data_IF_842298967298
#
_entry.id   IF_842298967298
#
_cell.length_a   1.000
_cell.length_b   1.000
_cell.length_c   1.000
_cell.angle_alpha   90.00
_cell.angle_beta   90.00
_cell.angle_gamma   90.00
#
_symmetry.space_group_name_H-M   'P 1'
#
loop_
_entity.id
_entity.type
_entity.pdbx_description
1 polymer ?
#
# COMPACT_ATOMS: atom_id res chain seq x y z
N UNK A 1 9.40 -42.32 9.11
CA UNK A 1 10.62 -40.95 9.72
C UNK A 1 10.16 -40.24 8.52
N UNK A 2 10.73 -40.33 7.35
CA UNK A 2 10.31 -39.51 6.14
C UNK A 2 9.32 -38.92 6.01
N UNK A 3 7.88 -39.08 6.83
CA UNK A 3 6.90 -38.78 6.58
C UNK A 3 6.83 -37.51 7.71
N UNK A 4 7.37 -38.09 9.02
CA UNK A 4 7.21 -37.11 10.01
C UNK A 4 8.14 -35.57 9.75
N UNK A 5 9.28 -35.91 9.05
CA UNK A 5 10.06 -34.77 9.24
C UNK A 5 9.39 -33.72 8.58
N UNK A 6 8.66 -33.97 7.29
CA UNK A 6 7.97 -33.52 6.20
C UNK A 6 7.22 -32.58 6.68
N UNK A 7 6.71 -33.09 7.76
CA UNK A 7 5.60 -32.44 8.33
C UNK A 7 5.86 -31.48 9.30
N UNK A 8 7.12 -31.88 9.81
CA UNK A 8 7.56 -30.30 10.72
C UNK A 8 8.69 -29.69 10.01
N UNK A 9 8.79 -29.70 8.98
CA UNK A 9 9.17 -28.71 8.20
C UNK A 9 8.51 -28.20 7.32
N UNK A 10 6.97 -28.30 7.64
CA UNK A 10 5.70 -27.74 6.55
C UNK A 10 5.14 -26.69 7.97
N UNK A 11 5.37 -27.53 9.54
CA UNK A 11 4.66 -26.48 10.32
C UNK A 11 5.54 -25.00 10.40
N UNK A 12 7.10 -25.12 9.98
CA UNK A 12 7.84 -23.97 10.24
C UNK A 12 7.74 -22.82 9.04
N UNK A 13 7.01 -23.49 7.98
CA UNK A 13 6.08 -22.65 7.07
C UNK A 13 5.17 -21.58 7.35
N UNK A 14 4.20 -21.94 8.34
CA UNK A 14 3.34 -21.37 8.39
C UNK A 14 3.72 -19.52 9.04
N UNK A 15 3.62 -18.89 8.24
CA UNK A 15 4.17 -17.65 9.06
C UNK A 15 3.25 -16.90 9.60
N UNK A 16 2.83 -16.12 11.00
CA UNK A 16 2.05 -15.97 12.08
C UNK A 16 1.52 -14.77 10.28
N UNK A 17 0.82 -14.17 10.37
CA UNK A 17 0.39 -13.14 9.65
C UNK A 17 0.16 -11.74 11.09
N UNK A 18 0.48 -10.80 10.12
CA UNK A 18 0.42 -9.51 11.49
C UNK A 18 -1.36 -9.43 11.57
N UNK A 19 -1.89 -8.70 12.71
CA UNK A 19 -3.11 -8.42 13.22
C UNK A 19 -3.38 -7.54 13.76
N UNK A 20 -4.73 -6.91 13.01
CA UNK A 20 -5.20 -5.60 14.16
C UNK A 20 -6.37 -5.81 14.83
N UNK A 21 -6.61 -5.40 16.12
CA UNK A 21 -7.50 -5.70 17.40
C UNK A 21 -8.38 -4.72 17.18
N UNK A 22 -9.24 -4.43 17.18
CA UNK A 22 -9.91 -2.86 17.37
C UNK A 22 -10.40 -3.25 18.61
N UNK A 23 -10.57 -2.17 19.83
CA UNK A 23 -10.36 -1.99 21.41
C UNK A 23 -12.00 -2.14 21.79
N UNK A 24 -12.89 -1.99 21.15
CA UNK A 24 -14.53 -1.71 20.98
C UNK A 24 -14.96 -3.35 21.03
N UNK A 25 -14.30 -4.24 20.48
CA UNK A 25 -14.75 -5.39 20.67
C UNK A 25 -14.78 -6.70 22.01
N UNK A 26 -14.27 -6.16 22.27
CA UNK A 26 -13.52 -6.82 24.02
C UNK A 26 -14.03 -6.15 25.18
N UNK A 27 -15.37 -6.68 25.31
CA UNK A 27 -16.44 -6.27 26.46
C UNK A 27 -15.66 -6.47 28.11
N UNK A 28 -15.93 -6.26 29.02
CA UNK A 28 -15.70 -6.20 30.56
C UNK A 28 -15.59 -8.10 31.21
N UNK A 29 -14.97 -8.26 31.77
CA UNK A 29 -15.15 -9.60 32.84
C UNK A 29 -14.62 -10.85 32.16
N UNK A 30 -13.93 -10.96 30.53
CA UNK A 30 -13.34 -11.77 29.84
C UNK A 30 -11.70 -11.59 29.52
N UNK A 31 -11.26 -12.78 30.06
CA UNK A 31 -9.40 -12.60 28.96
C UNK A 31 -9.75 -12.96 27.64
N UNK A 32 -9.11 -12.16 27.28
CA UNK A 32 -9.29 -12.76 25.27
C UNK A 32 -7.54 -13.37 25.06
N UNK A 33 -7.91 -14.45 25.14
CA UNK A 33 -6.23 -15.21 24.22
C UNK A 33 -6.05 -14.77 22.75
N UNK A 34 -5.39 -14.53 22.29
CA UNK A 34 -5.08 -14.29 20.68
C UNK A 34 -3.56 -15.13 20.35
N UNK A 35 -4.17 -16.44 19.82
CA UNK A 35 -3.17 -17.62 20.22
C UNK A 35 -2.41 -17.55 18.69
N UNK A 36 -3.21 -16.81 17.75
CA UNK A 36 -2.39 -16.50 16.36
C UNK A 36 -1.18 -15.33 16.61
N UNK A 37 -0.65 -15.03 17.83
CA UNK A 37 0.25 -13.91 17.79
C UNK A 37 1.82 -14.64 18.04
N UNK A 38 2.44 -14.61 17.22
CA UNK A 38 4.47 -15.33 17.42
C UNK A 38 4.99 -14.31 19.01
N UNK A 39 5.83 -15.19 19.18
CA UNK A 39 6.83 -15.00 20.10
C UNK A 39 7.76 -13.85 19.18
N UNK A 40 8.01 -12.78 19.90
CA UNK A 40 9.09 -11.81 19.03
C UNK A 40 8.65 -10.41 18.37
N UNK A 41 7.33 -10.75 17.98
CA UNK A 41 6.76 -9.93 17.15
C UNK A 41 6.19 -8.38 18.32
N UNK A 42 6.22 -7.50 17.98
CA UNK A 42 6.03 -6.06 18.70
C UNK A 42 3.94 -5.85 18.15
N UNK A 43 3.61 -5.10 19.59
CA UNK A 43 2.65 -4.76 19.84
C UNK A 43 2.70 -2.97 19.93
N UNK A 44 1.73 -2.34 19.18
CA UNK A 44 1.91 -1.55 19.12
C UNK A 44 0.48 -0.69 19.12
N UNK A 45 0.17 0.11 19.97
CA UNK A 45 -1.21 1.43 20.35
C UNK A 45 -1.84 2.00 19.22
N UNK A 46 -2.75 2.02 18.76
CA UNK A 46 -3.01 3.58 17.84
C UNK A 46 -4.17 3.98 18.49
N UNK A 47 -4.34 4.74 19.04
CA UNK A 47 -5.55 5.36 19.96
C UNK A 47 -4.95 7.07 20.31
N UNK A 48 -6.47 7.75 20.53
CA UNK A 48 -6.49 8.98 21.32
C UNK A 48 -7.53 8.88 22.43
N UNK A 49 -7.96 7.90 22.61
CA UNK A 49 -8.71 7.24 23.65
C UNK A 49 -7.76 8.22 24.82
N UNK A 50 -8.76 8.61 26.50
CA UNK A 50 -8.25 9.05 27.41
C UNK A 50 -7.46 7.71 28.20
N UNK A 51 -6.15 8.24 28.13
CA UNK A 51 -5.67 7.89 29.42
C UNK A 51 -6.11 7.09 30.59
N UNK A 52 -7.32 7.75 31.05
CA UNK A 52 -7.83 7.05 32.58
C UNK A 52 -8.68 6.00 31.92
N UNK A 53 -9.18 6.08 30.66
CA UNK A 53 -9.61 4.72 29.97
C UNK A 53 -8.91 3.72 29.90
N UNK A 54 -7.81 3.76 28.61
CA UNK A 54 -6.67 2.80 28.35
C UNK A 54 -6.14 2.27 29.58
N UNK A 55 -6.12 3.02 31.00
CA UNK A 55 -5.32 2.18 32.10
C UNK A 55 -5.70 0.95 32.43
N UNK A 56 -7.46 0.95 32.78
CA UNK A 56 -8.59 -0.10 32.86
C UNK A 56 -8.43 -1.20 31.26
N UNK A 57 -7.28 -0.95 30.85
CA UNK A 57 -7.10 -1.99 29.86
C UNK A 57 -5.65 -2.78 29.22
N UNK A 58 -5.70 -3.95 30.42
CA UNK A 58 -4.06 -4.53 30.37
C UNK A 58 -4.42 -6.20 29.21
N UNK A 59 -2.62 -5.65 28.92
CA UNK A 59 -2.43 -6.40 28.02
C UNK A 59 -1.46 -7.42 29.03
N UNK A 60 -1.34 -8.91 29.09
CA UNK A 60 -0.57 -9.69 29.70
C UNK A 60 0.37 -10.24 28.24
N UNK A 61 1.93 -10.22 28.48
CA UNK A 61 2.36 -10.97 27.71
C UNK A 61 4.07 -11.58 28.66
N UNK A 62 4.40 -13.01 28.20
CA UNK A 62 5.54 -13.59 28.98
C UNK A 62 5.64 -13.38 30.75
N UNK A 63 4.28 -13.53 31.32
CA UNK A 63 4.21 -13.57 32.22
C UNK A 63 4.01 -11.87 32.70
N UNK A 64 4.42 -11.07 32.34
CA UNK A 64 4.45 -9.45 32.69
C UNK A 64 2.94 -8.88 32.38
N UNK A 65 2.78 -8.13 33.04
CA UNK A 65 1.07 -7.31 32.53
C UNK A 65 1.45 -6.00 32.52
N UNK A 66 0.69 -4.97 31.62
CA UNK A 66 1.08 -3.97 31.02
C UNK A 66 -0.42 -3.45 30.62
N UNK A 67 -0.46 -2.13 31.61
CA UNK A 67 -1.69 -1.08 31.38
C UNK A 67 -1.50 -0.36 29.26
N UNK A 68 -2.84 -0.30 28.70
CA UNK A 68 -2.17 0.11 27.61
C UNK A 68 -1.84 1.53 27.66
N UNK A 69 -2.59 2.55 28.80
CA UNK A 69 -2.08 4.18 28.82
C UNK A 69 -0.42 3.91 28.05
N UNK A 70 0.03 2.95 28.98
CA UNK A 70 1.72 2.83 29.18
C UNK A 70 2.61 2.88 27.49
N UNK A 71 1.27 2.48 26.70
CA UNK A 71 1.75 2.29 24.74
C UNK A 71 1.22 3.95 24.13
N UNK A 72 0.35 4.59 25.08
CA UNK A 72 -0.42 6.21 24.22
C UNK A 72 0.73 6.61 24.67
N UNK A 73 2.38 6.39 24.21
CA UNK A 73 2.85 7.79 24.21
C UNK A 73 4.50 7.34 23.13
N UNK A 74 4.90 8.16 23.02
CA UNK A 74 6.21 7.85 22.50
C UNK A 74 7.50 7.73 23.13
N UNK A 75 8.34 7.44 22.50
CA UNK A 75 9.89 6.94 22.65
C UNK A 75 10.51 8.78 22.59
N UNK A 76 11.63 8.81 23.33
CA UNK A 76 12.76 10.18 23.29
C UNK A 76 12.89 10.71 22.09
N UNK A 77 13.03 9.68 21.19
CA UNK A 77 13.41 9.74 19.27
C UNK A 77 12.33 9.86 18.48
N UNK A 78 10.87 10.39 18.82
CA UNK A 78 9.76 10.08 18.44
C UNK A 78 8.67 8.77 17.69
N UNK A 79 9.76 7.48 18.30
CA UNK A 79 9.33 6.46 17.71
C UNK A 79 8.14 6.17 18.69
N UNK A 80 7.22 5.50 18.07
CA UNK A 80 6.05 4.77 19.22
C UNK A 80 6.20 3.62 19.98
N UNK A 81 5.89 3.78 21.46
CA UNK A 81 6.05 2.57 21.92
C UNK A 81 5.65 1.69 22.30
N UNK A 82 6.40 0.05 22.18
CA UNK A 82 5.62 -1.04 21.75
C UNK A 82 6.31 -2.05 23.15
N UNK A 83 5.29 -3.41 23.22
CA UNK A 83 5.74 -3.86 23.61
C UNK A 83 6.22 -5.32 23.06
N UNK A 84 7.11 -5.92 22.98
CA UNK A 84 7.25 -7.20 22.66
C UNK A 84 6.81 -8.54 23.23
N UNK A 85 6.42 -9.23 22.53
CA UNK A 85 5.68 -10.39 22.75
C UNK A 85 6.75 -11.56 23.14
N UNK A 86 5.95 -11.99 24.11
CA UNK A 86 6.27 -13.57 24.64
C UNK A 86 5.44 -14.60 25.67
N UNK A 87 5.82 -15.77 24.81
CA UNK A 87 4.50 -16.68 25.37
C UNK A 87 3.06 -16.51 25.24
N UNK A 88 2.76 -15.84 24.12
CA UNK A 88 0.99 -15.72 24.30
C UNK A 88 0.81 -14.35 24.45
N UNK A 89 -0.49 -13.88 24.25
CA UNK A 89 -0.97 -12.49 23.80
C UNK A 89 -2.23 -12.51 24.73
N UNK A 90 -2.40 -12.01 25.62
CA UNK A 90 -3.83 -11.80 26.35
C UNK A 90 -4.39 -10.18 26.84
N UNK A 91 -5.43 -10.20 26.55
CA UNK A 91 -6.15 -8.79 26.92
C UNK A 91 -7.54 -8.73 27.92
N UNK A 92 -7.41 -7.86 28.71
CA UNK A 92 -8.50 -7.93 29.44
C UNK A 92 -9.00 -6.30 29.66
N UNK A 93 -10.62 -5.79 30.16
CA UNK A 93 -10.91 -5.16 30.64
C UNK A 93 -11.37 -4.61 31.75
N UNK A 94 -11.14 -3.71 32.98
CA UNK A 94 -12.30 -3.57 33.96
C UNK A 94 -13.22 -2.04 33.43
N UNK A 95 -13.10 -1.66 32.51
CA UNK A 95 -13.82 -0.75 31.91
C UNK A 95 -15.36 -1.34 31.43
N UNK A 96 -17.07 -0.27 31.77
CA UNK A 96 -17.88 -0.99 31.64
C UNK A 96 -18.17 -1.12 29.97
N UNK A 97 -19.17 -2.13 29.58
CA UNK A 97 -18.97 -1.79 28.23
C UNK A 97 -20.03 -0.81 27.30
N UNK A 98 -20.65 -0.17 28.20
CA UNK A 98 -20.76 1.31 27.28
C UNK A 98 -19.85 2.18 27.46
N UNK A 99 -18.76 1.72 28.26
CA UNK A 99 -17.09 2.96 27.25
C UNK A 99 -16.31 1.86 26.45
N UNK A 100 -16.42 1.01 27.01
CA UNK A 100 -15.51 -0.14 25.62
C UNK A 100 -16.09 0.24 24.27
N UNK A 101 -17.41 0.05 24.10
CA UNK A 101 -17.68 0.19 23.29
C UNK A 101 -17.80 1.62 21.91
N UNK A 102 -17.28 2.48 23.22
CA UNK A 102 -17.34 3.96 22.81
C UNK A 102 -15.55 4.18 22.08
N UNK A 103 -14.57 3.31 22.41
CA UNK A 103 -13.07 3.04 22.19
C UNK A 103 -13.01 3.47 20.66
N UNK A 104 -12.45 3.87 20.15
CA UNK A 104 -12.01 4.20 18.83
C UNK A 104 -10.37 3.77 18.62
N UNK A 105 -9.51 3.23 19.79
CA UNK A 105 -8.27 2.63 18.97
C UNK A 105 -8.24 1.38 19.05
N UNK A 106 -7.19 0.88 18.04
CA UNK A 106 -6.88 -0.08 18.10
C UNK A 106 -5.44 -0.99 18.45
N UNK A 107 -4.85 -2.02 18.47
CA UNK A 107 -3.85 -2.70 18.62
C UNK A 107 -3.43 -2.99 17.20
N UNK A 108 -1.90 -2.92 16.64
CA UNK A 108 -1.25 -3.43 15.75
C UNK A 108 -0.28 -4.48 15.98
N UNK A 109 -0.63 -5.88 15.73
CA UNK A 109 0.80 -6.76 15.99
C UNK A 109 1.56 -7.24 14.84
N UNK A 110 2.54 -6.90 15.01
CA UNK A 110 3.56 -7.77 13.77
C UNK A 110 3.77 -8.97 13.48
N UNK A 111 4.67 -9.66 12.69
CA UNK A 111 4.85 -10.72 12.85
C UNK A 111 6.72 -10.50 12.93
N UNK A 112 7.07 -11.51 13.83
CA UNK A 112 8.68 -11.42 14.17
C UNK A 112 9.58 -10.93 13.21
N UNK A 113 9.39 -11.45 12.18
CA UNK A 113 10.26 -11.15 10.62
C UNK A 113 9.91 -9.44 10.84
N UNK A 114 8.94 -9.10 11.04
CA UNK A 114 8.76 -7.42 10.63
C UNK A 114 9.25 -6.75 11.65
N UNK A 115 9.26 -7.33 13.17
CA UNK A 115 9.76 -6.58 14.28
C UNK A 115 11.35 -6.78 13.95
N UNK A 116 12.08 -7.63 13.46
CA UNK A 116 13.33 -7.99 13.46
C UNK A 116 14.02 -7.08 12.10
N UNK A 117 13.08 -6.98 11.42
CA UNK A 117 13.99 -5.68 10.31
C UNK A 117 13.71 -4.76 10.76
N UNK A 118 15.01 -4.15 10.31
CA UNK A 118 15.30 -2.75 10.37
C UNK A 118 14.79 -1.87 9.97
N UNK A 119 14.68 -2.23 8.15
CA UNK A 119 13.40 -1.35 7.53
C UNK A 119 12.64 -1.58 7.40
N UNK A 120 11.60 -2.55 8.07
CA UNK A 120 10.52 -2.14 8.87
C UNK A 120 9.88 -1.07 10.15
N UNK A 121 9.11 -0.19 9.53
CA UNK A 121 9.17 0.95 10.45
C UNK A 121 7.39 1.24 10.92
N UNK A 122 6.94 1.81 12.30
CA UNK A 122 5.53 2.08 12.34
C UNK A 122 5.93 2.97 13.25
N UNK A 123 4.55 3.81 12.23
CA UNK A 123 4.17 5.05 13.08
C UNK A 123 2.99 5.40 12.94
N UNK A 124 2.75 6.07 14.31
CA UNK A 124 1.06 6.18 15.16
C UNK A 124 0.87 7.61 14.89
N UNK A 125 0.02 8.14 14.05
CA UNK A 125 -0.14 9.59 13.36
C UNK A 125 -0.56 10.39 15.03
N UNK A 126 -0.49 10.90 15.62
CA UNK A 126 -1.05 12.22 16.46
C UNK A 126 -1.00 12.77 15.90
N UNK A 127 0.02 13.62 15.83
CA UNK A 127 0.82 15.11 15.53
C UNK A 127 1.17 14.92 13.87
N UNK A 128 2.21 16.14 13.53
CA UNK A 128 2.81 16.23 12.46
C UNK A 128 4.18 15.27 12.64
N UNK A 129 4.53 14.21 11.74
CA UNK A 129 5.59 13.90 11.63
C UNK A 129 6.36 13.92 10.17
N UNK A 130 7.74 14.21 10.07
CA UNK A 130 8.60 13.96 9.28
C UNK A 130 9.50 12.60 9.03
N UNK A 131 9.02 11.99 7.78
CA UNK A 131 9.26 10.81 7.46
C UNK A 131 10.80 10.64 6.74
N UNK A 132 11.47 10.22 6.80
CA UNK A 132 12.80 10.21 5.86
C UNK A 132 12.93 8.58 5.59
N UNK A 133 13.36 8.22 4.72
CA UNK A 133 13.91 6.87 4.93
C UNK A 133 15.28 7.04 3.29
N UNK A 134 15.97 6.02 3.81
CA UNK A 134 17.14 6.53 3.00
C UNK A 134 17.52 4.65 2.61
N UNK A 135 16.80 3.84 2.96
CA UNK A 135 17.70 2.44 2.75
C UNK A 135 17.02 1.66 1.02
N UNK A 136 17.40 0.95 0.72
CA UNK A 136 17.47 0.70 -0.71
C UNK A 136 15.84 -0.03 -0.93
N UNK A 137 15.25 -0.44 0.44
CA UNK A 137 13.81 -1.05 0.70
C UNK A 137 13.50 -0.55 1.90
N UNK A 138 12.40 0.32 2.10
CA UNK A 138 11.96 0.64 3.52
C UNK A 138 10.26 0.11 3.34
N UNK A 139 9.63 -0.62 4.30
CA UNK A 139 8.21 -0.74 4.76
C UNK A 139 8.08 0.56 6.02
N UNK A 140 6.58 1.18 5.66
CA UNK A 140 6.67 2.14 6.80
C UNK A 140 5.03 1.72 6.67
N UNK A 141 4.44 1.39 7.77
CA UNK A 141 3.02 1.67 8.18
C UNK A 141 2.57 2.56 9.03
N UNK A 142 1.71 3.16 8.58
CA UNK A 142 1.00 4.31 9.18
C UNK A 142 -0.36 3.99 10.07
N UNK A 143 -0.73 4.23 11.05
CA UNK A 143 -1.62 4.03 12.46
C UNK A 143 -1.93 5.50 12.35
N UNK A 144 -3.20 5.87 12.21
CA UNK A 144 -4.65 6.90 12.37
C UNK A 144 -5.10 6.42 13.68
N UNK A 145 -4.86 7.71 14.46
CA UNK A 145 -5.46 7.39 15.67
C UNK A 145 -6.38 8.35 15.76
N UNK A 146 -6.49 9.58 15.61
CA UNK A 146 -7.81 10.28 16.03
C UNK A 146 -8.89 10.20 14.98
N UNK A 147 -10.34 10.15 14.97
CA UNK A 147 -11.38 10.22 14.36
C UNK A 147 -11.37 11.99 14.38
N UNK A 148 -11.38 12.46 12.59
CA UNK A 148 -11.63 13.67 12.99
C UNK A 148 -12.84 13.93 12.65
N UNK A 149 -13.73 14.82 13.51
CA UNK A 149 -15.47 14.64 13.69
C UNK A 149 -15.44 15.89 12.52
N UNK A 150 -15.96 15.26 11.02
CA UNK A 150 -16.58 16.95 10.37
C UNK A 150 -17.94 17.06 10.79
N UNK A 151 -18.09 18.27 10.66
CA UNK A 151 -18.84 18.81 11.70
C UNK A 151 -20.56 18.74 12.03
N UNK A 152 -20.77 17.54 11.29
CA UNK A 152 -22.37 17.04 11.31
C UNK A 152 -22.68 15.23 10.84
N UNK A 153 -21.53 15.15 10.37
CA UNK A 153 -21.77 13.32 10.07
C UNK A 153 -21.29 12.65 11.56
N UNK A 154 -22.42 11.69 12.05
CA UNK A 154 -22.07 10.95 13.14
C UNK A 154 -20.62 9.60 12.86
N UNK A 155 -20.40 9.75 11.55
CA UNK A 155 -18.90 8.89 11.18
C UNK A 155 -18.21 9.86 11.27
N UNK A 156 -17.23 8.97 12.28
CA UNK A 156 -15.47 9.78 12.32
C UNK A 156 -14.46 9.23 11.10
N UNK A 157 -13.79 9.85 10.94
CA UNK A 157 -12.74 9.61 9.80
C UNK A 157 -11.33 9.63 10.41
N UNK A 158 -10.77 8.57 10.42
CA UNK A 158 -9.69 8.82 10.57
C UNK A 158 -8.50 9.08 9.21
N UNK A 159 -8.01 9.95 9.64
CA UNK A 159 -7.17 10.35 8.24
C UNK A 159 -5.61 10.77 8.27
N UNK A 160 -5.08 10.55 6.75
CA UNK A 160 -3.52 10.71 6.95
C UNK A 160 -3.58 12.13 6.25
N UNK A 161 -2.70 13.52 6.50
CA UNK A 161 -2.76 14.49 5.25
C UNK A 161 -0.94 14.58 4.84
N UNK A 162 -0.52 13.88 4.05
CA UNK A 162 0.43 14.05 3.02
C UNK A 162 0.96 14.94 2.42
N UNK A 163 2.04 15.55 2.37
CA UNK A 163 2.67 16.60 2.24
C UNK A 163 3.92 16.70 1.92
N UNK A 164 4.45 17.83 1.26
CA UNK A 164 6.45 17.87 0.99
C UNK A 164 6.76 16.46 0.50
N UNK A 165 6.18 15.31 -0.10
CA UNK A 165 6.61 14.72 -0.94
C UNK A 165 7.83 14.96 -1.97
N UNK A 166 9.27 14.02 -1.31
CA UNK A 166 10.10 14.61 -2.16
C UNK A 166 11.03 13.45 -2.35
N UNK A 167 10.87 13.05 -3.69
CA UNK A 167 11.87 11.83 -3.83
C UNK A 167 12.74 11.91 -5.35
N UNK A 168 13.87 10.94 -5.86
CA UNK A 168 14.47 10.91 -7.38
C UNK A 168 13.53 9.86 -8.00
N UNK A 169 13.74 9.96 -9.21
CA UNK A 169 13.06 9.24 -10.57
C UNK A 169 13.47 8.07 -10.07
N UNK A 170 14.75 7.79 -9.37
CA UNK A 170 15.26 6.35 -9.33
C UNK A 170 14.45 5.56 -8.52
N UNK A 171 14.37 6.43 -7.58
CA UNK A 171 12.95 5.46 -6.22
C UNK A 171 11.94 5.21 -7.06
N UNK A 172 11.15 3.81 -5.87
CA UNK A 172 10.09 3.69 -6.64
C UNK A 172 9.01 3.52 -5.03
N UNK A 173 8.49 4.34 -5.19
CA UNK A 173 7.00 4.62 -3.90
C UNK A 173 5.80 4.05 -4.67
N UNK A 174 5.15 3.26 -3.43
CA UNK A 174 4.02 2.44 -3.43
C UNK A 174 3.24 2.75 -1.95
N UNK A 175 1.78 3.09 -2.14
CA UNK A 175 0.93 3.53 -1.35
C UNK A 175 -0.01 2.04 -1.12
N UNK A 176 -0.25 1.90 -0.35
CA UNK A 176 -1.34 0.21 -0.32
C UNK A 176 -1.64 0.60 1.04
N UNK A 177 -2.91 -0.12 1.05
CA UNK A 177 -4.25 0.03 1.72
C UNK A 177 -3.81 -1.47 2.82
N UNK A 178 -4.30 -1.78 3.99
CA UNK A 178 -4.35 -2.52 4.71
C UNK A 178 -3.11 -1.96 5.52
N UNK A 179 -2.46 -3.81 6.25
CA UNK A 179 -1.21 -4.02 6.63
C UNK A 179 -0.41 -4.91 6.14
N UNK A 180 0.82 -4.72 5.76
CA UNK A 180 1.75 -5.54 4.76
C UNK A 180 0.98 -6.94 5.80
N UNK A 181 1.12 -7.81 4.84
CA UNK A 181 1.33 -9.31 4.96
C UNK A 181 2.71 -9.58 5.52
N UNK A 182 2.55 -11.69 5.77
CA UNK A 182 4.11 -11.89 6.53
C UNK A 182 5.02 -11.72 5.53
N UNK A 183 4.90 -11.83 3.85
CA UNK A 183 5.78 -11.67 3.15
C UNK A 183 5.55 -10.57 2.33
N UNK A 184 5.25 -9.51 2.93
CA UNK A 184 5.15 -8.12 2.16
C UNK A 184 6.55 -7.57 1.01
N UNK A 185 6.84 -8.95 0.71
CA UNK A 185 8.02 -8.08 -0.69
C UNK A 185 7.19 -8.71 -1.69
N UNK A 186 6.09 -8.47 -2.15
CA UNK A 186 5.10 -8.16 -2.81
C UNK A 186 4.77 -6.68 -2.83
N UNK A 187 4.93 -6.16 -3.40
CA UNK A 187 4.96 -4.65 -3.83
C UNK A 187 3.50 -4.05 -4.51
N UNK A 188 2.98 -5.10 -5.44
CA UNK A 188 2.04 -4.60 -6.32
C UNK A 188 0.83 -5.28 -5.76
N UNK A 189 0.50 -5.63 -5.00
CA UNK A 189 -0.67 -5.51 -4.06
C UNK A 189 -1.54 -4.81 -3.32
N UNK A 190 -2.55 -4.51 -3.41
CA UNK A 190 -2.96 -3.10 -2.90
C UNK A 190 -2.78 -2.00 -3.22
N UNK A 191 -2.16 -1.67 -3.79
CA UNK A 191 -1.33 -0.36 -4.39
C UNK A 191 -2.60 0.69 -4.46
N UNK A 192 -2.77 1.89 -4.31
CA UNK A 192 -3.75 2.70 -4.36
C UNK A 192 -3.15 4.32 -5.20
N UNK A 193 -1.66 4.13 -4.43
CA UNK A 193 -0.83 5.57 -5.22
C UNK A 193 0.30 4.51 -5.48
N UNK A 194 0.98 5.03 -6.58
CA UNK A 194 2.96 5.11 -7.05
C UNK A 194 3.82 6.06 -7.77
N UNK A 195 4.53 6.61 -7.31
CA UNK A 195 5.55 7.04 -8.21
C UNK A 195 6.81 6.66 -8.09
N UNK A 196 7.29 6.51 -9.66
CA UNK A 196 6.65 6.32 -10.80
C UNK A 196 5.58 5.13 -10.90
N UNK A 197 4.48 5.87 -12.13
CA UNK A 197 3.84 4.95 -12.47
C UNK A 197 4.43 4.59 -13.92
N UNK A 198 3.66 3.36 -13.80
CA UNK A 198 3.53 2.17 -15.26
C UNK A 198 2.84 2.39 -16.19
N UNK A 199 2.75 3.47 -17.21
CA UNK A 199 2.17 3.27 -18.43
C UNK A 199 1.71 2.32 -19.51
N UNK A 200 0.66 1.29 -19.41
CA UNK A 200 0.92 0.06 -20.72
C UNK A 200 -0.26 0.25 -21.27
N UNK A 201 0.10 0.09 -22.79
CA UNK A 201 -1.49 -0.42 -23.81
C UNK A 201 -0.58 -1.39 -24.20
N UNK A 202 -1.79 -1.58 -25.29
CA UNK A 202 -1.21 -2.87 -26.42
C UNK A 202 0.12 -2.56 -27.30
N UNK A 203 0.20 -1.04 -27.32
CA UNK A 203 1.88 -0.25 -28.53
C UNK A 203 2.55 0.23 -27.87
N UNK A 204 2.57 0.69 -25.92
CA UNK A 204 2.88 1.20 -25.61
C UNK A 204 3.39 0.66 -23.82
N UNK A 205 4.76 0.80 -23.21
CA UNK A 205 5.29 0.69 -21.90
C UNK A 205 5.75 1.67 -21.60
N UNK A 206 5.74 2.26 -21.03
CA UNK A 206 6.86 3.48 -20.40
C UNK A 206 5.83 3.58 -18.88
N UNK A 207 7.34 3.79 -18.10
CA UNK A 207 7.84 4.23 -16.93
C UNK A 207 7.69 6.07 -16.27
N UNK A 208 6.42 6.22 -15.82
CA UNK A 208 6.69 7.99 -15.76
C UNK A 208 6.83 8.02 -14.50
N UNK A 209 7.96 9.36 -14.12
CA UNK A 209 7.71 9.53 -12.42
C UNK A 209 7.16 11.21 -12.79
N UNK A 210 6.56 11.21 -12.22
CA UNK A 210 6.20 13.05 -11.25
C UNK A 210 7.34 13.42 -10.42
N UNK A 211 7.74 14.75 -11.06
CA UNK A 211 8.44 15.84 -10.00
C UNK A 211 7.65 16.16 -9.21
N UNK A 212 6.33 16.08 -9.48
CA UNK A 212 5.36 17.19 -8.75
C UNK A 212 4.36 16.04 -7.81
N UNK A 213 4.45 15.87 -6.56
CA UNK A 213 3.07 15.22 -6.31
C UNK A 213 2.44 15.93 -5.48
N UNK A 214 0.84 16.59 -5.91
CA UNK A 214 -0.37 17.12 -5.10
C UNK A 214 0.07 16.39 -3.31
N UNK A 215 -0.92 17.50 -2.60
CA UNK A 215 -1.04 17.08 -1.14
C UNK A 215 -1.96 15.86 -1.24
N UNK A 216 -1.64 14.61 -0.57
CA UNK A 216 -2.35 13.33 -0.57
C UNK A 216 -3.08 13.18 0.38
N UNK A 217 -4.87 12.88 0.46
CA UNK A 217 -5.57 12.98 2.02
C UNK A 217 -5.89 11.06 2.05
N UNK A 218 -5.33 10.55 2.70
CA UNK A 218 -6.04 9.36 2.94
C UNK A 218 -6.93 9.11 4.34
N UNK A 219 -7.89 8.30 3.59
CA UNK A 219 -9.03 8.56 4.69
C UNK A 219 -9.10 6.63 5.05
N UNK A 220 -8.37 6.01 6.21
CA UNK A 220 -8.70 5.09 6.51
C UNK A 220 -7.42 4.82 7.86
N UNK A 221 -8.08 3.63 8.40
CA UNK A 221 -7.54 3.40 9.77
C UNK A 221 -6.02 3.35 9.74
N UNK A 222 -5.66 2.59 8.87
CA UNK A 222 -4.30 2.38 8.93
C UNK A 222 -3.95 2.29 7.26
N UNK A 223 -2.49 2.11 6.53
CA UNK A 223 -2.06 2.02 5.46
C UNK A 223 -0.71 2.03 5.61
N UNK A 224 -0.02 1.47 4.38
CA UNK A 224 1.49 1.04 4.01
C UNK A 224 2.08 1.82 3.07
N UNK A 225 2.96 2.31 3.09
CA UNK A 225 3.63 2.14 1.96
C UNK A 225 5.77 1.10 1.86
N UNK A 226 5.75 1.41 1.01
CA UNK A 226 7.36 0.51 -0.03
C UNK A 226 7.65 1.27 -0.54
N UNK A 227 9.01 1.60 -0.03
CA UNK A 227 10.12 2.12 -1.04
C UNK A 227 11.38 2.03 -1.05
N UNK A 228 11.49 1.72 -2.50
CA UNK A 228 12.82 1.27 -2.68
C UNK A 228 13.68 3.17 -3.45
N UNK A 229 14.81 3.35 -2.40
CA UNK A 229 15.69 4.31 -3.02
C UNK A 229 15.07 5.80 -1.60
N UNK A 230 15.36 6.91 -1.59
CA UNK A 230 15.66 7.81 -0.34
C UNK A 230 14.81 8.62 -0.92
N UNK A 231 13.67 8.85 0.19
CA UNK A 231 12.50 9.28 0.26
C UNK A 231 12.13 10.56 1.38
N UNK A 232 11.80 11.57 1.15
CA UNK A 232 11.28 12.32 2.50
C UNK A 232 9.59 13.01 2.38
N UNK A 233 8.52 12.90 3.13
CA UNK A 233 7.67 13.88 3.21
C UNK A 233 7.10 13.89 4.63
N UNK A 234 6.31 14.69 4.65
CA UNK A 234 5.41 15.45 5.67
C UNK A 234 4.03 14.59 5.75
N UNK A 235 3.46 13.81 7.10
CA UNK A 235 2.20 13.46 7.37
C UNK A 235 1.37 13.72 8.64
N UNK A 236 0.83 14.28 8.20
CA UNK A 236 0.24 15.09 9.86
C UNK A 236 -1.68 14.08 9.56
N UNK A 237 -2.28 13.89 11.37
CA UNK A 237 -3.62 13.52 11.57
C UNK A 237 -3.53 14.90 11.22
N UNK A 238 -4.59 15.24 10.16
CA UNK A 238 -5.23 16.65 9.40
C UNK A 238 -6.45 15.77 8.27
N UNK A 239 -7.72 16.83 8.62
CA UNK A 239 -8.73 16.50 7.46
C UNK A 239 -8.69 17.76 6.81
N UNK A 240 -8.48 18.15 5.56
CA UNK A 240 -8.89 18.83 4.85
C UNK A 240 -9.86 19.14 3.96
N UNK A 241 -11.41 19.83 4.37
CA UNK A 241 -12.22 19.66 3.78
C UNK A 241 -12.29 20.37 2.40
N UNK A 242 -12.03 21.28 2.62
CA UNK A 242 -11.83 22.36 1.40
C UNK A 242 -10.69 21.67 0.38
N UNK A 243 -9.96 20.48 0.35
CA UNK A 243 -8.90 19.64 -1.15
C UNK A 243 -9.56 20.09 -2.18
N UNK A 244 -8.55 21.56 -2.68
CA UNK A 244 -8.27 21.61 -4.33
C UNK A 244 -7.60 20.55 -5.18
N UNK A 245 -8.16 19.63 -5.38
CA UNK A 245 -7.43 18.43 -6.60
C UNK A 245 -7.01 19.28 -7.70
N UNK A 246 -5.97 19.48 -7.97
CA UNK A 246 -5.35 20.32 -9.01
C UNK A 246 -4.04 19.51 -9.22
N UNK A 247 -3.65 20.09 -10.73
CA UNK A 247 -2.16 19.79 -11.59
C UNK A 247 -1.75 21.09 -11.77
N UNK A 248 -0.45 21.01 -10.94
CA UNK A 248 0.43 22.35 -10.85
C UNK A 248 1.17 22.27 -12.11
N UNK A 249 0.91 22.07 -13.56
CA UNK A 249 1.66 22.07 -14.54
C UNK A 249 1.78 20.42 -14.69
N UNK A 250 2.98 20.58 -15.61
CA UNK A 250 3.53 19.26 -16.67
C UNK A 250 4.48 18.33 -14.98
N UNK A 251 3.78 16.92 -15.49
CA UNK A 251 5.05 16.17 -14.75
C UNK A 251 4.60 15.91 -13.08
N UNK A 252 3.03 16.03 -13.38
CA UNK A 252 2.32 16.22 -11.91
C UNK A 252 1.23 15.05 -11.31
N UNK A 253 0.85 14.89 -10.27
CA UNK A 253 0.47 13.71 -10.01
C UNK A 253 -0.33 13.78 -8.83
N UNK A 254 -1.47 13.33 -8.37
CA UNK A 254 -2.53 13.37 -7.01
C UNK A 254 -3.06 11.75 -6.87
N UNK A 255 -4.16 12.17 -5.99
CA UNK A 255 -4.85 11.38 -5.96
C UNK A 255 -6.49 11.71 -5.02
N UNK A 256 -7.24 11.07 -5.92
CA UNK A 256 -8.42 11.23 -5.04
C UNK A 256 -8.87 9.91 -4.61
N UNK A 257 -9.71 9.92 -3.21
CA UNK A 257 -10.19 9.04 -2.73
C UNK A 257 -11.56 9.26 -2.32
N UNK A 258 -12.73 8.42 -2.18
CA UNK A 258 -14.09 8.17 -1.63
C UNK A 258 -13.71 8.55 -0.32
N UNK A 259 -14.36 9.64 0.15
CA UNK A 259 -14.55 10.11 1.38
C UNK A 259 -15.95 10.01 1.68
N UNK A 260 -16.34 10.35 3.46
CA UNK A 260 -17.72 10.22 4.00
C UNK A 260 -18.51 11.52 3.42
N UNK A 261 -17.96 12.28 2.54
CA UNK A 261 -19.06 13.77 2.56
C UNK A 261 -18.92 13.86 1.16
N UNK A 262 -18.16 13.67 0.50
CA UNK A 262 -18.26 13.53 -0.90
C UNK A 262 -18.61 12.79 -2.27
N UNK A 263 -19.59 12.37 -2.79
CA UNK A 263 -19.27 11.54 -3.89
C UNK A 263 -18.87 11.93 -5.10
N UNK A 264 -18.15 13.39 -5.58
CA UNK A 264 -18.23 13.64 -6.39
C UNK A 264 -16.71 14.69 -6.43
N UNK A 265 -15.87 14.61 -6.71
CA UNK A 265 -14.23 15.10 -6.66
C UNK A 265 -14.34 15.98 -8.10
N UNK A 266 -13.92 16.68 -8.29
CA UNK A 266 -13.68 17.36 -9.87
C UNK A 266 -11.66 17.46 -9.22
N UNK A 267 -10.98 17.46 -10.48
CA UNK A 267 -9.64 17.45 -10.02
C UNK A 267 -9.54 19.04 -12.12
N UNK A 268 -8.74 19.83 -10.97
CA UNK A 268 -8.49 20.48 -12.19
C UNK A 268 -7.24 20.51 -12.82
N UNK A 269 -7.02 20.28 -14.25
CA UNK A 269 -5.65 19.81 -14.62
C UNK A 269 -5.57 21.20 -15.31
N UNK A 270 -4.07 21.46 -14.97
CA UNK A 270 -3.31 22.86 -15.45
C UNK A 270 -1.97 22.29 -16.66
N UNK A 271 -2.22 22.03 -17.10
CA UNK A 271 -1.81 21.37 -18.45
C UNK A 271 -0.88 22.40 -18.90
N UNK A 272 0.69 22.38 -19.42
CA UNK A 272 1.81 23.44 -19.87
C UNK A 272 1.06 23.16 -21.66
N UNK A 273 0.01 23.35 -22.24
CA UNK A 273 -0.24 23.67 -23.68
C UNK A 273 0.63 24.23 -24.84
N UNK A 274 1.77 24.14 -24.22
CA UNK A 274 2.81 24.82 -25.49
C UNK A 274 3.90 23.55 -25.51
N UNK A 275 3.47 23.00 -25.00
CA UNK A 275 4.28 21.21 -25.21
C UNK A 275 3.20 20.50 -25.85
N UNK A 276 3.94 19.29 -26.14
CA UNK A 276 3.08 18.03 -26.26
C UNK A 276 2.71 17.45 -24.96
N UNK A 277 1.87 16.68 -24.62
CA UNK A 277 2.02 16.17 -23.17
C UNK A 277 0.25 15.05 -23.08
N UNK A 278 -0.53 14.54 -21.67
CA UNK A 278 -1.23 13.75 -21.99
C UNK A 278 -1.74 13.85 -20.36
N UNK A 279 -3.05 13.54 -20.34
CA UNK A 279 -3.51 13.78 -18.93
C UNK A 279 -4.41 12.08 -18.58
N UNK A 280 -4.61 11.67 -17.62
CA UNK A 280 -4.92 10.86 -17.44
C UNK A 280 -5.34 10.11 -15.92
N UNK A 281 -5.71 8.98 -15.64
CA UNK A 281 -6.04 8.58 -14.47
C UNK A 281 -5.82 7.09 -14.45
N UNK A 282 -5.23 6.74 -13.05
CA UNK A 282 -4.87 5.19 -12.90
C UNK A 282 -6.07 4.63 -11.47
N UNK A 283 -6.90 4.51 -11.94
CA UNK A 283 -8.13 3.94 -10.84
C UNK A 283 -8.29 2.55 -10.14
N UNK A 284 -8.63 2.44 -8.68
CA UNK A 284 -8.80 1.14 -8.45
C UNK A 284 -10.16 1.54 -7.56
N UNK A 285 -11.20 0.42 -7.54
CA UNK A 285 -12.17 0.34 -6.91
C UNK A 285 -12.49 -0.73 -6.61
N UNK A 286 -13.27 -0.53 -5.20
CA UNK A 286 -14.08 -2.06 -4.81
C UNK A 286 -15.23 -2.51 -5.32
N UNK A 287 -15.99 -3.51 -5.23
CA UNK A 287 -16.99 -4.46 -5.90
C UNK A 287 -18.33 -3.61 -5.79
N UNK A 288 -18.65 -2.81 -4.60
CA UNK A 288 -19.46 -2.18 -4.38
C UNK A 288 -20.37 -1.35 -4.09
N UNK A 289 -19.68 -0.19 -5.40
CA UNK A 289 -19.95 1.05 -6.09
C UNK A 289 -19.63 1.21 -7.20
N UNK A 290 -20.93 1.95 -8.15
CA UNK A 290 -20.70 2.26 -9.34
C UNK A 290 -19.81 3.42 -9.41
N UNK A 291 -18.62 3.57 -9.83
CA UNK A 291 -17.86 4.80 -10.35
C UNK A 291 -17.81 5.37 -11.62
N UNK A 292 -18.14 7.08 -11.64
CA UNK A 292 -18.18 7.47 -12.93
C UNK A 292 -16.95 8.27 -12.85
N UNK A 293 -16.39 8.34 -14.11
CA UNK A 293 -14.68 9.01 -14.48
C UNK A 293 -14.92 9.41 -15.60
N UNK A 294 -15.07 10.98 -15.61
CA UNK A 294 -15.09 11.79 -16.84
C UNK A 294 -14.30 12.98 -17.03
N UNK A 295 -13.49 12.66 -18.45
CA UNK A 295 -12.02 14.13 -18.64
C UNK A 295 -12.73 14.75 -19.77
N UNK A 296 -12.89 16.23 -19.64
CA UNK A 296 -12.76 16.92 -20.40
C UNK A 296 -11.74 17.88 -21.48
N UNK A 297 -12.21 18.31 -22.12
CA UNK A 297 -11.01 18.86 -22.91
C UNK A 297 -11.75 20.17 -23.04
N UNK A 298 -11.79 21.55 -22.30
CA UNK A 298 -13.23 22.80 -23.26
C UNK A 298 -14.36 22.00 -22.88
N UNK A 299 -15.42 22.42 -24.09
CA UNK A 299 -16.62 21.31 -23.76
C UNK A 299 -16.52 20.40 -24.84
N UNK A 300 -15.70 19.55 -24.74
CA UNK A 300 -15.44 18.13 -25.52
C UNK A 300 -14.94 17.20 -24.12
N UNK A 301 -16.22 16.08 -24.30
CA UNK A 301 -15.53 14.95 -23.36
C UNK A 301 -15.10 13.95 -24.03
N UNK A 302 -13.57 13.85 -23.52
CA UNK A 302 -12.77 12.96 -24.40
C UNK A 302 -12.77 12.15 -23.93
N UNK A 303 -12.94 11.71 -22.66
CA UNK A 303 -13.04 10.26 -21.98
C UNK A 303 -14.47 10.25 -21.10
N UNK A 304 -15.32 9.19 -21.19
CA UNK A 304 -16.43 8.93 -20.30
C UNK A 304 -16.41 7.25 -20.17
N UNK A 305 -15.80 6.61 -18.55
CA UNK A 305 -15.52 5.56 -18.08
C UNK A 305 -16.57 5.19 -17.43
N UNK A 306 -17.59 4.38 -17.49
CA UNK A 306 -18.38 4.08 -15.69
C UNK A 306 -18.30 2.61 -15.44
N UNK A 307 -17.49 2.48 -14.20
CA UNK A 307 -17.46 1.34 -13.86
C UNK A 307 -18.83 0.80 -12.98
N UNK A 308 -19.11 -0.52 -13.36
CA UNK A 308 -19.96 -0.86 -12.77
C UNK A 308 -18.91 -1.99 -11.34
N UNK A 309 -20.01 -2.41 -10.50
CA UNK A 309 -19.64 -3.51 -9.32
C UNK A 309 -18.82 -4.29 -9.68
N UNK A 310 -17.23 -4.22 -9.18
CA UNK A 310 -16.33 -5.14 -9.15
C UNK A 310 -14.84 -4.80 -8.85
N UNK A 311 -14.16 -5.82 -8.33
CA UNK A 311 -13.00 -4.92 -8.83
C UNK A 311 -12.06 -5.06 -9.65
N UNK A 312 -11.70 -3.56 -9.37
CA UNK A 312 -11.43 -2.81 -10.50
C UNK A 312 -9.86 -2.37 -10.18
N UNK A 313 -8.95 -2.53 -11.29
CA UNK A 313 -7.91 -2.32 -11.97
C UNK A 313 -7.80 -1.43 -13.20
N UNK A 314 -7.84 0.08 -13.50
CA UNK A 314 -7.53 0.34 -14.48
C UNK A 314 -6.77 1.69 -15.15
N UNK A 315 -6.29 1.77 -15.84
CA UNK A 315 -5.08 2.92 -16.78
C UNK A 315 -6.49 3.72 -17.57
N UNK A 316 -6.66 4.73 -17.66
CA UNK A 316 -7.14 5.53 -18.59
C UNK A 316 -6.23 7.19 -18.72
N UNK A 317 -5.67 7.35 -19.58
CA UNK A 317 -5.34 8.18 -20.64
C UNK A 317 -5.72 8.75 -21.71
N UNK A 318 -5.35 9.98 -22.28
CA UNK A 318 -5.73 10.61 -23.90
C UNK A 318 -4.49 11.06 -24.06
N UNK A 319 -4.17 10.85 -25.03
CA UNK A 319 -2.61 11.65 -25.94
C UNK A 319 -3.31 13.42 -25.85
N UNK A 320 -4.03 13.80 -25.28
CA UNK A 320 -4.85 15.33 -25.51
C UNK A 320 -5.08 15.65 -23.89
N UNK A 321 -4.52 16.57 -23.98
CA UNK A 321 -4.11 17.29 -22.28
C UNK A 321 -5.53 17.84 -21.91
N UNK A 322 -6.19 17.03 -21.02
CA UNK A 322 -7.40 17.73 -20.73
C UNK A 322 -7.46 18.71 -19.76
N UNK A 323 -8.93 19.31 -19.60
CA UNK A 323 -8.88 20.62 -18.18
C UNK A 323 -9.80 19.96 -17.14
N UNK A 324 -10.01 19.03 -17.20
CA UNK A 324 -10.69 18.43 -16.21
C UNK A 324 -11.24 17.17 -15.70
N UNK A 325 -10.90 16.64 -14.99
CA UNK A 325 -11.48 15.01 -14.30
C UNK A 325 -12.56 14.71 -13.92
N UNK A 326 -13.67 15.05 -13.44
CA UNK A 326 -14.55 14.92 -12.72
C UNK A 326 -14.70 13.18 -12.01
N UNK A 327 -14.85 12.93 -11.00
CA UNK A 327 -14.94 11.53 -10.52
C UNK A 327 -16.04 11.36 -9.33
N UNK A 328 -17.26 10.80 -9.94
CA UNK A 328 -17.94 10.16 -8.76
C UNK A 328 -18.46 9.17 -8.46
N UNK A 329 -19.37 8.55 -7.41
CA UNK A 329 -19.21 7.22 -6.87
C UNK A 329 -21.38 7.47 -6.42
N UNK A 330 -21.37 6.39 -6.40
CA UNK A 330 -23.25 6.12 -5.96
C UNK A 330 -23.29 5.97 -4.74
N UNK A 331 -22.68 5.81 -3.90
CA UNK A 331 -22.30 6.17 -2.86
C UNK A 331 -21.14 6.83 -1.92
N UNK A 332 -20.97 7.68 -0.93
CA UNK A 332 -19.94 8.16 -0.02
C UNK A 332 -19.20 7.05 0.65
N UNK A 333 -18.79 6.10 0.91
CA UNK A 333 -17.97 5.14 1.46
C UNK A 333 -16.63 4.98 1.43
N UNK A 334 -15.95 5.92 2.21
CA UNK A 334 -14.42 5.65 2.44
C UNK A 334 -13.74 4.69 1.98
N UNK A 335 -12.89 4.34 1.35
CA UNK A 335 -12.08 3.78 0.71
C UNK A 335 -12.59 2.97 -0.43
N UNK A 336 -13.90 3.18 -1.32
CA UNK A 336 -14.59 2.40 -1.97
C UNK A 336 -13.78 2.84 -3.45
N UNK A 337 -13.07 3.67 -3.67
CA UNK A 337 -12.26 3.72 -4.62
C UNK A 337 -10.75 4.95 -4.39
N UNK A 338 -10.13 4.76 -5.19
CA UNK A 338 -8.85 5.26 -5.64
C UNK A 338 -8.77 5.88 -6.77
N UNK A 339 -8.40 7.13 -7.34
CA UNK A 339 -8.22 7.75 -8.64
C UNK A 339 -6.70 8.52 -8.35
N UNK A 340 -5.99 8.06 -8.86
CA UNK A 340 -4.95 8.51 -8.76
C UNK A 340 -4.55 9.27 -10.32
N UNK A 341 -4.91 10.62 -10.15
CA UNK A 341 -4.96 11.64 -11.69
C UNK A 341 -3.77 11.76 -11.85
N UNK A 342 -3.18 12.42 -13.35
CA UNK A 342 -1.93 12.26 -13.88
C UNK A 342 -1.70 13.54 -14.85
N UNK A 343 -0.97 14.71 -14.64
CA UNK A 343 -0.84 15.41 -16.13
C UNK A 343 0.96 15.43 -16.33
N UNK A 344 1.23 14.50 -17.67
CA UNK A 344 3.03 15.24 -17.98
C UNK A 344 3.06 15.47 -19.36
N UNK A 345 4.32 15.79 -19.48
CA UNK A 345 4.83 16.69 -20.73
C UNK A 345 5.90 15.51 -21.57
N UNK A 346 5.74 15.04 -22.82
CA UNK A 346 6.74 14.20 -23.93
C UNK A 346 5.68 13.10 -24.80
N UNK A 347 6.28 13.08 -25.02
CA UNK A 347 5.89 11.74 -26.56
C UNK A 347 5.71 11.02 -25.86
N UNK A 348 3.99 10.32 -25.55
CA UNK A 348 4.13 8.58 -24.99
C UNK A 348 4.31 7.67 -26.23
N UNK A 349 4.38 8.23 -27.66
CA UNK A 349 4.58 7.29 -28.75
C UNK A 349 6.27 6.74 -28.28
N UNK A 350 6.21 5.12 -28.32
CA UNK A 350 7.50 5.15 -28.34
C UNK A 350 8.46 5.62 -29.76
N UNK A 351 9.18 5.92 -29.20
CA UNK A 351 10.21 6.46 -29.97
C UNK A 351 10.66 5.14 -30.63
N UNK A 352 9.99 4.57 -31.92
CA UNK A 352 10.66 3.76 -32.67
C UNK A 352 12.25 4.07 -33.40
N UNK A 353 13.04 3.81 -31.97
CA UNK A 353 14.17 3.77 -32.48
C UNK A 353 14.46 2.76 -34.18
N UNK A 354 14.52 3.04 -34.63
CA UNK A 354 14.59 2.37 -36.18
C UNK A 354 16.18 2.69 -36.00
N UNK A 355 16.92 1.21 -35.64
CA UNK A 355 18.14 0.69 -35.27
C UNK A 355 18.03 0.57 -37.05
N UNK A 356 18.69 2.07 -37.98
CA UNK A 356 19.16 2.09 -39.11
C UNK A 356 20.38 1.29 -38.68
N UNK A 357 20.72 0.06 -38.74
CA UNK A 357 21.83 -0.90 -38.86
C UNK A 357 22.62 -0.47 -40.18
N UNK A 358 23.20 0.12 -39.80
CA UNK A 358 24.22 0.59 -41.09
C UNK A 358 25.42 -0.68 -40.92
N UNK A 359 24.88 -1.38 -41.85
CA UNK A 359 26.29 -2.48 -42.20
C UNK A 359 27.30 -1.36 -42.78
N UNK A 360 28.63 -1.66 -41.83
CA UNK A 360 29.86 -1.23 -41.87
C UNK A 360 30.36 -1.75 -43.67
N UNK A 361 31.07 -0.56 -44.44
CA UNK A 361 31.40 -2.11 -45.54
C UNK A 361 32.37 -3.05 -45.37
N UNK A 362 32.36 -4.13 -46.10
CA UNK A 362 32.69 -5.02 -45.92
C UNK A 362 34.15 -4.92 -46.30
N UNK A 363 35.00 -4.91 -45.52
CA UNK A 363 36.59 -4.58 -45.97
C UNK A 363 36.79 -6.63 -46.12
N UNK A 364 37.21 -6.95 -47.12
CA UNK A 364 37.83 -7.91 -47.40
C UNK A 364 39.49 -8.04 -47.03
N UNK A 365 39.66 -8.64 -46.50
CA UNK A 365 40.94 -9.00 -46.03
C UNK A 365 41.29 -10.41 -45.42
N UNK A 366 42.00 -11.28 -46.05
CA UNK A 366 42.36 -12.83 -46.34
C UNK A 366 42.66 -13.69 -45.08
N UNK A 367 42.12 -14.67 -45.29
CA UNK A 367 42.48 -15.76 -44.12
C UNK A 367 44.20 -15.96 -43.53
N UNK A 368 43.77 -16.80 -42.26
CA UNK A 368 44.85 -17.23 -41.66
C UNK A 368 43.98 -18.21 -40.64
N UNK A 369 43.79 -19.76 -40.76
CA UNK A 369 43.26 -20.97 -39.80
C UNK A 369 43.75 -20.93 -38.55
N UNK A 370 43.07 -20.89 -37.75
CA UNK A 370 43.87 -21.83 -36.79
C UNK A 370 42.59 -22.09 -35.62
N UNK A 371 42.52 -23.54 -35.03
CA UNK A 371 41.91 -24.36 -34.38
C UNK A 371 40.58 -24.07 -33.68
N UNK A 372 39.52 -25.16 -33.58
CA UNK A 372 38.45 -25.33 -33.43
C UNK A 372 38.60 -25.16 -31.66
N UNK A 373 37.79 -24.92 -30.75
CA UNK A 373 37.51 -25.31 -29.67
C UNK A 373 35.88 -25.19 -29.25
N UNK A 374 35.05 -26.16 -29.21
CA UNK A 374 33.97 -26.48 -29.00
C UNK A 374 33.49 -25.94 -27.40
N UNK A 375 32.63 -25.27 -26.65
CA UNK A 375 32.22 -24.74 -25.83
C UNK A 375 30.68 -25.43 -26.05
N UNK A 376 30.11 -26.48 -25.65
CA UNK A 376 28.65 -27.10 -25.19
C UNK A 376 28.03 -25.72 -24.12
N UNK A 377 27.47 -24.98 -24.39
CA UNK A 377 26.19 -24.67 -23.84
C UNK A 377 25.03 -25.49 -23.52
N UNK A 378 25.17 -25.90 -22.39
CA UNK A 378 23.87 -26.71 -21.49
C UNK A 378 22.85 -25.63 -21.46
N UNK A 379 21.72 -25.98 -22.38
CA UNK A 379 20.13 -25.31 -22.46
C UNK A 379 19.67 -26.03 -21.15
N UNK A 380 19.55 -25.27 -20.06
CA UNK A 380 18.73 -25.83 -18.67
C UNK A 380 17.34 -25.75 -19.17
N UNK A 381 16.43 -26.59 -19.24
CA UNK A 381 15.00 -26.59 -19.73
C UNK A 381 14.23 -26.31 -18.38
N UNK A 382 13.46 -25.63 -18.21
CA UNK A 382 12.40 -24.95 -17.16
C UNK A 382 11.80 -25.69 -17.08
N UNK A 383 11.83 -27.30 -17.28
CA UNK A 383 10.99 -28.39 -17.24
C UNK A 383 10.90 -29.04 -15.55
N UNK A 384 11.24 -28.69 -14.51
CA UNK A 384 11.66 -29.52 -12.93
C UNK A 384 10.84 -28.93 -12.35
N UNK A 385 10.61 -28.04 -12.68
CA UNK A 385 9.37 -26.60 -11.28
C UNK A 385 8.04 -27.59 -11.00
N UNK A 386 7.68 -28.01 -12.20
CA UNK A 386 5.99 -27.60 -12.44
C UNK A 386 5.56 -29.28 -11.91
N UNK A 387 6.43 -29.72 -12.60
CA UNK A 387 6.21 -31.49 -12.11
C UNK A 387 6.21 -32.40 -10.85
N UNK A 388 7.34 -31.15 -9.61
CA UNK A 388 7.15 -31.52 -8.55
C UNK A 388 6.09 -30.89 -7.61
N UNK A 389 6.08 -29.91 -7.85
CA UNK A 389 4.46 -29.39 -7.26
C UNK A 389 3.26 -30.08 -8.01
N UNK A 390 3.34 -30.77 -9.47
CA UNK A 390 2.05 -31.28 -9.54
C UNK A 390 1.82 -32.74 -8.39
N UNK A 391 2.95 -33.25 -8.19
CA UNK A 391 3.26 -34.43 -7.13
C UNK A 391 2.93 -34.50 -6.00
N UNK A 392 3.46 -33.52 -5.60
CA UNK A 392 2.91 -32.44 -4.04
C UNK A 392 1.39 -32.71 -4.18
N UNK A 393 0.43 -32.22 -4.68
CA UNK A 393 -0.70 -31.78 -5.06
C UNK A 393 -1.47 -32.99 -5.27
N UNK A 394 -0.97 -34.33 -6.06
CA UNK A 394 -1.34 -35.19 -5.81
C UNK A 394 -1.10 -36.79 -5.25
N UNK A 395 -0.32 -36.58 -3.95
CA UNK A 395 0.41 -36.73 -2.84
C UNK A 395 -0.52 -36.02 -1.70
N UNK A 396 -1.11 -35.50 -1.87
CA UNK A 396 -2.14 -34.27 -0.10
C UNK A 396 -3.49 -34.82 -1.16
N UNK A 397 -3.74 -34.86 -2.09
CA UNK A 397 -4.93 -35.59 -2.36
C UNK A 397 -5.51 -37.16 -1.63
N UNK A 398 -4.57 -37.55 -1.97
CA UNK A 398 -4.28 -39.02 -1.89
C UNK A 398 -4.37 -39.84 -0.33
N UNK A 399 -3.57 -38.38 0.38
CA UNK A 399 -3.43 -38.84 1.88
C UNK A 399 -4.80 -38.10 2.68
N UNK A 400 -5.91 -37.24 1.86
CA UNK A 400 -6.72 -36.82 2.26
C UNK A 400 -8.19 -37.48 2.11
N UNK A 401 -8.21 -38.41 1.24
CA UNK A 401 -8.77 -39.30 1.03
C UNK A 401 -8.58 -40.77 1.76
N UNK A 402 -7.75 -40.72 2.46
CA UNK A 402 -7.40 -42.27 3.23
C UNK A 402 -7.99 -41.97 4.86
N UNK A 403 -8.40 -40.65 5.04
CA UNK A 403 -8.85 -39.93 6.32
C UNK A 403 -9.99 -39.96 6.39
N UNK A 404 -10.87 -39.51 5.18
CA UNK A 404 -12.30 -39.56 4.92
C UNK A 404 -13.37 -41.17 4.87
#
# INVERSE_FOLDING_TARGET
MLSILILFVLTDLAYSEPHIFYLNKYPSGVTYAFDAVEDGANLYLASYDDNKVLMNIKITTGGKTFSLDQLNDFNDDGSPKSIKISGGLDLSTTNIDSVTNKLTGYLHVTTRRQADDSNFHVYVIKTQHFISASSMKSTVVILNTQYLTYLDTNQPLKNSYVTQMDHSSNTNLYFQWGIPAANWTDVTNNVFFSNPINLKNDTFNARVFFNHVEPIQVGLDFWYFTVMGPINMIIENKYVNDLTYQTTGANTTGLVMTDYIFYEHTVNFQPDRTKTGSSGFIERSFPTVDVGYYMESGPALVSDYVRGTGPSDGTNWTPQQADKLTVNSSTPVPGTFYCQYFTFTGDLLPTTTTQTSTLAPTTTAQQTSMAVSTTTVATTTKESSDLLSMKIIILLSVVAAKFL
#
